data_IF_552035613638
#
_entry.id   IF_552035613638
#
_cell.length_a   1.000
_cell.length_b   1.000
_cell.length_c   1.000
_cell.angle_alpha   90.00
_cell.angle_beta   90.00
_cell.angle_gamma   90.00
#
_symmetry.space_group_name_H-M   'P 1'
#
loop_
_entity.id
_entity.type
_entity.pdbx_description
1 polymer ?
#
# COMPACT_ATOMS: atom_id res chain seq x y z
N UNK A 1 1.71 14.61 -11.79
CA UNK A 1 1.82 13.79 -10.87
C UNK A 1 0.97 14.49 -9.11
N UNK A 2 1.55 13.72 -8.10
CA UNK A 2 1.06 13.91 -6.82
C UNK A 2 1.36 15.33 -6.27
N UNK A 3 2.73 15.58 -6.26
CA UNK A 3 3.16 16.87 -6.31
C UNK A 3 3.20 18.11 -6.80
N UNK A 4 2.26 17.53 -8.00
CA UNK A 4 1.36 19.11 -9.41
C UNK A 4 0.31 19.16 -8.48
N UNK A 5 -0.56 18.07 -8.00
CA UNK A 5 -1.91 18.33 -7.43
C UNK A 5 -1.56 19.08 -5.84
N UNK A 6 -0.33 18.36 -5.22
CA UNK A 6 -0.46 19.31 -3.72
C UNK A 6 -0.09 20.81 -4.03
N UNK A 7 1.04 20.82 -4.82
CA UNK A 7 0.87 22.34 -5.14
C UNK A 7 -0.12 23.07 -6.04
N UNK A 8 -1.13 22.23 -6.98
CA UNK A 8 -2.15 22.92 -7.20
C UNK A 8 -2.69 23.57 -6.04
N UNK A 9 -3.50 22.89 -5.12
CA UNK A 9 -4.07 23.48 -3.74
C UNK A 9 -3.43 24.57 -2.57
N UNK A 10 -2.22 24.53 -3.20
CA UNK A 10 -1.47 25.49 -2.15
C UNK A 10 -1.89 27.05 -3.25
N UNK A 11 -2.32 26.63 -4.50
CA UNK A 11 -2.20 27.85 -5.20
C UNK A 11 -4.15 28.61 -5.13
N UNK A 12 -4.67 27.60 -4.31
CA UNK A 12 -6.24 28.27 -3.88
C UNK A 12 -6.35 29.14 -2.99
N UNK A 13 -5.06 29.77 -2.36
CA UNK A 13 -5.73 30.97 -1.44
C UNK A 13 -6.01 30.42 -0.22
N UNK A 14 -4.96 29.19 0.64
CA UNK A 14 -4.58 29.27 1.56
C UNK A 14 -3.92 30.21 2.50
N UNK A 15 -4.82 30.55 3.56
CA UNK A 15 -3.78 31.64 4.42
C UNK A 15 -2.79 30.74 4.84
N UNK A 16 -1.60 31.73 4.87
CA UNK A 16 -0.34 31.68 5.55
C UNK A 16 -0.47 30.89 6.53
N UNK A 17 -0.45 29.24 6.95
CA UNK A 17 -0.55 28.37 8.03
C UNK A 17 0.92 29.42 8.83
N UNK A 18 0.29 29.89 9.67
CA UNK A 18 1.48 30.54 11.05
C UNK A 18 1.42 29.58 12.10
N UNK A 19 2.66 29.03 12.37
CA UNK A 19 3.17 28.17 13.51
C UNK A 19 3.34 28.92 14.22
N UNK A 20 2.56 28.66 15.76
CA UNK A 20 2.83 29.39 16.68
C UNK A 20 4.43 28.91 17.47
N UNK A 21 5.39 29.38 18.02
CA UNK A 21 6.97 29.16 18.05
C UNK A 21 6.89 28.01 18.74
N UNK A 22 5.98 27.94 20.56
CA UNK A 22 5.52 27.10 21.41
C UNK A 22 5.02 25.88 20.97
N UNK A 23 4.41 25.91 19.65
CA UNK A 23 4.04 24.71 19.19
C UNK A 23 4.80 23.68 18.15
N UNK A 24 5.80 24.95 17.56
CA UNK A 24 6.84 24.19 17.04
C UNK A 24 8.00 23.54 17.87
N UNK A 25 8.32 23.96 19.03
CA UNK A 25 9.01 23.62 20.34
C UNK A 25 8.23 22.27 20.93
N UNK A 26 7.05 22.06 21.13
CA UNK A 26 6.80 21.46 21.36
C UNK A 26 6.41 19.56 20.43
N UNK A 27 6.32 19.84 19.07
CA UNK A 27 6.23 19.14 18.01
C UNK A 27 8.11 18.54 17.93
N UNK A 28 8.74 19.26 18.04
CA UNK A 28 10.25 19.20 18.14
C UNK A 28 10.41 18.04 19.28
N UNK A 29 9.78 18.21 20.98
CA UNK A 29 10.01 17.26 21.49
C UNK A 29 9.24 16.33 21.38
N UNK A 30 7.82 15.94 21.06
CA UNK A 30 7.09 14.70 20.99
C UNK A 30 7.85 13.68 19.41
N UNK A 31 8.60 15.00 18.60
CA UNK A 31 9.50 14.17 17.17
C UNK A 31 10.47 13.31 17.70
N UNK A 32 11.49 13.71 18.75
CA UNK A 32 12.42 13.11 19.32
C UNK A 32 11.68 11.85 20.68
N UNK A 33 11.07 12.48 21.29
CA UNK A 33 10.22 11.76 22.88
C UNK A 33 9.15 10.30 21.63
N UNK A 34 8.14 10.07 20.59
CA UNK A 34 8.22 9.30 19.80
C UNK A 34 9.40 8.78 18.84
N UNK A 35 10.23 9.12 19.41
CA UNK A 35 11.24 8.88 17.40
C UNK A 35 11.27 8.31 16.34
N UNK A 36 10.49 9.62 16.24
CA UNK A 36 9.99 9.95 14.42
C UNK A 36 10.94 9.93 13.64
N UNK A 37 12.46 10.14 13.97
CA UNK A 37 13.51 10.65 13.56
C UNK A 37 14.26 9.16 12.78
N UNK A 38 13.38 7.74 13.52
CA UNK A 38 14.21 6.50 12.90
C UNK A 38 13.56 6.19 11.42
N UNK A 39 12.25 6.56 11.33
CA UNK A 39 12.05 6.81 9.91
C UNK A 39 11.94 8.11 8.88
N UNK A 40 11.92 9.12 9.40
CA UNK A 40 11.20 10.63 8.99
C UNK A 40 12.76 11.14 9.24
N UNK A 41 13.09 11.55 8.17
CA UNK A 41 14.08 12.76 7.93
C UNK A 41 13.98 14.15 8.68
N UNK A 42 14.52 14.59 9.60
CA UNK A 42 14.11 15.77 10.22
C UNK A 42 15.74 16.46 10.13
N UNK A 43 16.31 17.48 9.55
CA UNK A 43 17.23 18.75 9.74
C UNK A 43 18.09 18.54 11.14
N UNK A 44 19.42 18.05 11.41
CA UNK A 44 19.74 17.85 13.31
C UNK A 44 19.06 17.14 13.94
N UNK A 45 18.72 16.20 13.46
CA UNK A 45 17.80 15.30 14.41
C UNK A 45 17.73 13.91 14.03
N UNK A 46 18.34 12.89 14.92
CA UNK A 46 18.68 11.90 14.60
C UNK A 46 17.84 10.87 15.09
N UNK A 47 16.88 9.71 15.10
CA UNK A 47 16.12 8.64 15.31
C UNK A 47 17.39 7.49 16.12
N UNK A 48 16.98 7.05 16.98
CA UNK A 48 17.22 5.52 17.40
C UNK A 48 16.77 4.60 15.87
N UNK A 49 17.60 3.61 16.34
CA UNK A 49 17.55 2.66 15.60
C UNK A 49 16.58 2.10 15.80
N UNK A 50 15.17 1.72 14.35
CA UNK A 50 14.31 0.60 15.06
C UNK A 50 14.72 -0.59 14.93
N UNK A 51 13.97 -1.42 15.74
CA UNK A 51 14.16 -2.90 16.37
C UNK A 51 13.91 -3.73 15.16
N UNK A 52 14.37 -4.97 14.53
CA UNK A 52 14.55 -5.21 13.94
C UNK A 52 13.27 -6.24 13.49
N UNK A 53 12.43 -6.63 13.13
CA UNK A 53 11.20 -7.09 12.54
C UNK A 53 10.93 -8.48 13.62
N UNK A 54 12.38 -9.45 13.47
CA UNK A 54 12.63 -10.68 14.40
C UNK A 54 12.59 -10.44 15.99
N UNK A 55 13.00 -9.36 16.41
CA UNK A 55 12.87 -8.70 17.80
C UNK A 55 11.74 -8.24 18.38
N UNK A 56 10.57 -7.72 17.32
CA UNK A 56 9.27 -7.31 17.83
C UNK A 56 8.64 -8.06 18.52
N UNK A 57 7.93 -7.52 19.53
CA UNK A 57 7.41 -8.77 20.32
C UNK A 57 5.76 -8.53 20.30
N UNK A 58 4.62 -8.77 20.37
CA UNK A 58 3.21 -9.17 20.31
C UNK A 58 2.62 -8.37 21.92
N UNK A 59 2.14 -7.30 21.68
CA UNK A 59 1.72 -6.30 23.31
C UNK A 59 2.88 -5.61 23.35
N UNK A 60 4.24 -5.72 23.19
CA UNK A 60 5.13 -4.57 23.74
C UNK A 60 4.97 -3.46 22.61
N UNK A 61 6.06 -2.32 22.88
CA UNK A 61 6.55 -1.35 22.12
C UNK A 61 4.81 -0.59 21.46
N UNK A 62 5.05 -0.29 20.35
CA UNK A 62 3.82 0.34 19.16
C UNK A 62 2.35 -0.52 19.08
N UNK A 63 2.53 -2.28 19.60
CA UNK A 63 1.77 -2.88 19.49
C UNK A 63 1.00 -3.10 21.05
N UNK A 64 1.61 -2.13 21.77
CA UNK A 64 0.84 -2.26 23.21
C UNK A 64 -0.40 -1.14 23.49
N UNK A 65 -0.94 -1.57 24.07
CA UNK A 65 -2.16 -0.33 24.60
C UNK A 65 -2.06 0.99 25.62
N UNK A 66 -0.66 0.52 26.08
CA UNK A 66 -0.25 1.48 26.09
C UNK A 66 1.52 1.60 26.27
N UNK A 67 1.39 2.14 24.95
CA UNK A 67 2.81 2.13 24.69
C UNK A 67 4.19 3.18 25.46
N UNK A 68 5.22 2.74 25.67
CA UNK A 68 6.01 3.61 26.56
C UNK A 68 7.08 3.83 25.43
N UNK A 69 7.36 5.22 25.45
CA UNK A 69 8.24 5.78 24.65
C UNK A 69 8.14 5.35 23.20
N UNK A 70 6.86 5.51 22.31
CA UNK A 70 6.56 5.13 21.08
C UNK A 70 4.98 5.54 20.69
N UNK A 71 4.73 6.12 19.45
CA UNK A 71 3.69 6.38 19.11
C UNK A 71 2.44 5.71 19.56
N UNK A 72 1.37 5.93 19.78
CA UNK A 72 0.34 5.24 19.96
C UNK A 72 -0.37 4.65 18.56
N UNK A 73 -0.81 3.84 18.41
CA UNK A 73 -1.41 3.53 17.41
C UNK A 73 -3.09 2.82 17.97
N UNK A 74 -4.52 3.82 17.66
CA UNK A 74 -5.68 3.21 18.47
C UNK A 74 -5.92 1.89 17.49
N UNK A 75 -4.68 1.02 18.38
CA UNK A 75 -5.12 -0.17 17.28
C UNK A 75 -6.41 -1.39 17.92
N UNK A 76 -7.46 -1.78 17.39
CA UNK A 76 -8.39 -3.15 17.80
C UNK A 76 -8.00 -3.97 18.66
N UNK A 77 -8.49 -4.68 19.21
CA UNK A 77 -8.00 -5.96 19.97
C UNK A 77 -7.53 -7.25 18.83
N UNK A 78 -8.52 -6.79 18.02
CA UNK A 78 -8.16 -8.14 16.92
C UNK A 78 -7.10 -7.32 15.94
N UNK A 79 -6.92 -6.48 15.46
CA UNK A 79 -5.73 -5.87 14.45
C UNK A 79 -4.26 -6.37 15.51
N UNK A 80 -4.63 -5.84 16.71
CA UNK A 80 -3.08 -6.64 17.77
C UNK A 80 -3.36 -7.93 17.63
N UNK A 81 -4.12 -8.39 17.79
CA UNK A 81 -4.02 -9.99 17.60
C UNK A 81 -3.39 -10.40 16.23
N UNK A 82 -4.15 -9.60 15.22
CA UNK A 82 -2.98 -10.05 13.68
C UNK A 82 -2.29 -9.67 13.46
N UNK A 83 -1.61 -8.80 13.97
CA UNK A 83 -0.38 -8.39 13.87
C UNK A 83 0.76 -9.25 15.22
N UNK A 84 0.17 -9.69 16.22
CA UNK A 84 0.91 -10.86 17.01
C UNK A 84 1.17 -12.04 16.03
N UNK A 85 -0.01 -12.65 15.65
CA UNK A 85 0.11 -13.67 14.58
C UNK A 85 0.80 -13.42 13.35
N UNK A 86 0.98 -12.27 12.72
CA UNK A 86 1.87 -12.11 11.73
C UNK A 86 3.57 -12.44 12.12
N UNK A 87 3.89 -11.36 13.20
CA UNK A 87 5.13 -11.53 13.91
C UNK A 87 5.68 -12.96 14.27
N UNK A 88 4.83 -13.88 14.78
CA UNK A 88 4.88 -15.03 14.60
C UNK A 88 5.15 -16.12 13.86
N UNK A 89 4.51 -15.51 12.33
CA UNK A 89 5.26 -16.32 11.08
C UNK A 89 6.25 -15.50 10.26
N UNK A 90 7.18 -14.59 10.83
CA UNK A 90 8.30 -14.28 10.41
C UNK A 90 9.45 -14.89 10.11
N UNK A 91 9.85 -14.64 8.93
CA UNK A 91 11.35 -15.88 8.69
C UNK A 91 10.79 -17.34 8.41
N UNK A 92 9.17 -17.46 8.26
CA UNK A 92 9.06 -18.71 7.96
C UNK A 92 8.68 -18.56 6.08
N UNK A 93 8.87 -19.38 5.30
CA UNK A 93 8.87 -19.27 4.04
C UNK A 93 6.80 -19.50 3.48
N UNK A 94 6.08 -18.59 2.69
CA UNK A 94 5.11 -18.44 2.57
C UNK A 94 4.84 -19.85 1.55
N UNK A 95 3.55 -19.95 1.53
CA UNK A 95 3.04 -20.92 0.52
C UNK A 95 2.43 -19.71 -0.92
N UNK A 96 2.88 -20.48 -1.96
CA UNK A 96 2.85 -19.73 -3.53
C UNK A 96 1.46 -18.92 -3.46
N UNK A 97 -0.04 -19.30 -2.62
CA UNK A 97 -1.09 -18.73 -2.63
C UNK A 97 -1.06 -17.37 -1.44
N UNK A 98 0.05 -17.79 -0.45
CA UNK A 98 0.43 -16.31 0.33
C UNK A 98 1.32 -15.21 -0.10
N UNK A 99 2.12 -15.69 -0.86
CA UNK A 99 2.73 -14.51 -1.14
C UNK A 99 2.28 -13.87 -2.56
N UNK A 100 1.62 -14.60 -2.99
CA UNK A 100 0.64 -13.85 -4.34
C UNK A 100 -0.36 -13.03 -3.31
N UNK A 101 -1.26 -12.82 -2.27
CA UNK A 101 -2.11 -12.27 -1.24
C UNK A 101 -0.79 -10.86 -0.62
N UNK A 102 -0.08 -11.20 -0.29
CA UNK A 102 1.24 -10.12 0.39
C UNK A 102 1.07 -9.36 -0.75
N UNK A 103 1.86 -10.25 -1.52
CA UNK A 103 2.42 -8.79 -2.58
C UNK A 103 1.22 -8.08 -3.27
N UNK A 104 -0.29 -8.51 -3.37
CA UNK A 104 -1.08 -7.91 -3.61
C UNK A 104 -1.70 -6.97 -2.68
N UNK A 105 -1.72 -7.04 -1.59
CA UNK A 105 -1.71 -6.08 -0.18
C UNK A 105 -0.76 -5.36 -0.54
N UNK A 106 0.75 -5.33 -0.19
CA UNK A 106 1.86 -5.31 -0.23
C UNK A 106 1.96 -3.46 -0.95
N UNK A 107 1.20 -3.92 -2.52
CA UNK A 107 1.77 -2.81 -3.55
C UNK A 107 -0.38 -2.03 -3.58
N UNK A 108 -1.12 -2.78 -2.93
CA UNK A 108 -2.49 -2.44 -2.52
C UNK A 108 -3.05 -2.90 -4.20
N UNK A 109 -3.01 -4.04 -4.78
CA UNK A 109 -3.28 -4.17 -6.33
C UNK A 109 -4.65 -4.48 -6.10
N UNK A 110 -5.16 -5.21 -5.01
CA UNK A 110 -6.84 -5.49 -4.49
C UNK A 110 -7.60 -4.05 -4.09
N UNK A 111 -7.04 -2.62 -4.42
CA UNK A 111 -7.79 -1.40 -4.39
C UNK A 111 -8.95 -1.39 -5.98
N UNK A 112 -8.35 -2.23 -6.57
CA UNK A 112 -8.57 -2.12 -7.59
C UNK A 112 -9.13 -3.85 -8.64
N UNK A 113 -8.11 -4.72 -8.39
CA UNK A 113 -8.48 -6.18 -8.58
C UNK A 113 -9.23 -6.82 -7.62
N UNK A 114 -9.99 -7.68 -8.00
CA UNK A 114 -10.49 -8.59 -7.10
C UNK A 114 -9.48 -10.16 -7.47
N UNK A 115 -9.74 -11.07 -6.10
CA UNK A 115 -8.88 -11.98 -6.30
C UNK A 115 -9.62 -12.99 -4.51
N UNK A 116 -10.27 -14.05 -5.30
CA UNK A 116 -10.74 -14.86 -4.36
C UNK A 116 -11.84 -14.32 -3.40
N UNK A 117 -12.65 -13.18 -4.00
CA UNK A 117 -13.60 -12.62 -3.46
C UNK A 117 -13.44 -11.44 -2.51
N UNK A 118 -12.03 -11.34 -2.12
CA UNK A 118 -11.42 -10.34 -1.88
C UNK A 118 -10.80 -8.80 -2.84
N UNK A 119 -11.04 -7.44 -2.30
CA UNK A 119 -10.58 -6.29 -2.81
C UNK A 119 -11.72 -6.24 -4.32
N UNK A 120 -11.49 -5.53 -5.09
CA UNK A 120 -12.04 -4.32 -6.35
C UNK A 120 -12.13 -3.10 -5.99
N UNK A 121 -12.81 -2.63 -7.34
CA UNK A 121 -13.48 -1.03 -6.80
C UNK A 121 -14.66 -1.16 -6.10
N UNK A 122 -14.53 -0.43 -5.17
CA UNK A 122 -16.21 -0.34 -4.55
C UNK A 122 -17.15 0.87 -5.70
N UNK A 123 -18.34 0.17 -4.84
CA UNK A 123 -18.97 0.88 -6.09
C UNK A 123 -19.24 2.72 -6.09
N UNK A 124 -19.29 3.58 -4.55
CA UNK A 124 -18.83 4.92 -4.69
C UNK A 124 -18.04 4.98 -5.59
N UNK A 125 -16.84 4.24 -6.03
CA UNK A 125 -15.58 4.75 -6.75
C UNK A 125 -15.91 4.77 -8.23
N UNK A 126 -16.44 3.94 -8.98
CA UNK A 126 -17.22 3.49 -10.18
C UNK A 126 -17.40 4.85 -10.85
N UNK A 127 -17.87 5.56 -10.49
CA UNK A 127 -17.76 6.93 -11.37
C UNK A 127 -16.39 7.64 -11.53
N UNK A 128 -15.30 7.11 -10.94
CA UNK A 128 -14.02 7.64 -11.21
C UNK A 128 -13.35 6.76 -12.83
N UNK A 129 -13.77 5.84 -12.98
CA UNK A 129 -13.34 4.71 -13.95
C UNK A 129 -14.33 4.82 -15.30
N UNK A 130 -14.08 5.48 -16.09
CA UNK A 130 -13.87 5.74 -17.31
C UNK A 130 -13.59 4.71 -18.83
N UNK A 131 -13.93 5.18 -19.91
CA UNK A 131 -14.31 4.07 -21.29
C UNK A 131 -14.59 4.67 -21.96
N UNK A 132 -14.02 4.49 -23.75
CA UNK A 132 -14.69 4.77 -24.54
C UNK A 132 -15.73 4.39 -25.11
N UNK A 133 -15.25 2.61 -24.79
CA UNK A 133 -16.95 1.77 -24.94
C UNK A 133 -17.99 1.45 -24.12
N UNK A 134 -18.34 2.46 -24.01
CA UNK A 134 -19.92 2.15 -22.64
C UNK A 134 -20.85 1.23 -23.13
N UNK A 135 -20.88 0.29 -24.14
CA UNK A 135 -21.70 -0.52 -24.69
C UNK A 135 -20.85 -1.75 -24.25
N UNK A 136 -19.90 -2.15 -23.49
CA UNK A 136 -19.33 -2.88 -22.92
C UNK A 136 -19.61 -2.77 -21.13
N UNK A 137 -20.36 -2.01 -20.63
CA UNK A 137 -20.42 -1.52 -19.45
C UNK A 137 -19.42 -2.04 -18.07
N UNK A 138 -19.10 -2.50 -17.11
CA UNK A 138 -18.28 -2.53 -15.81
C UNK A 138 -17.43 -3.18 -16.87
N UNK A 139 -17.32 -4.30 -17.61
CA UNK A 139 -15.97 -5.02 -18.19
C UNK A 139 -14.74 -4.11 -18.74
N UNK A 140 -15.79 -3.08 -19.43
CA UNK A 140 -14.97 -2.00 -20.37
C UNK A 140 -14.01 -1.08 -18.86
N UNK A 141 -14.60 -0.89 -18.33
CA UNK A 141 -13.77 0.25 -17.19
C UNK A 141 -13.62 -0.28 -15.67
N UNK A 142 -13.52 -1.05 -15.54
CA UNK A 142 -13.57 -1.75 -14.26
C UNK A 142 -12.03 -2.83 -14.54
N UNK A 143 -11.51 -2.32 -13.69
CA UNK A 143 -10.32 -3.68 -13.76
C UNK A 143 -10.29 -4.93 -13.31
N UNK A 144 -10.10 -5.97 -14.46
CA UNK A 144 -10.67 -7.43 -14.47
C UNK A 144 -9.90 -7.96 -13.01
N UNK A 145 -10.91 -9.67 -12.37
CA UNK A 145 -10.46 -10.00 -11.54
C UNK A 145 -8.87 -11.15 -11.67
N UNK A 146 -8.20 -11.69 -11.06
CA UNK A 146 -7.07 -11.52 -11.01
C UNK A 146 -7.14 -13.16 -10.68
N UNK A 147 -8.45 -13.63 -10.43
CA UNK A 147 -9.22 -15.21 -10.25
C UNK A 147 -8.63 -15.78 -11.83
N UNK A 148 -7.90 -17.23 -11.45
CA UNK A 148 -7.97 -18.15 -12.70
C UNK A 148 -6.53 -16.86 -13.60
N UNK A 149 -5.88 -16.23 -13.48
CA UNK A 149 -5.34 -14.93 -14.14
C UNK A 149 -3.90 -16.12 -15.15
N UNK A 150 -3.61 -16.62 -13.96
CA UNK A 150 -2.40 -18.13 -14.28
C UNK A 150 -2.62 -18.84 -15.96
N UNK A 151 -3.93 -19.24 -15.31
CA UNK A 151 -4.25 -20.16 -16.67
C UNK A 151 -5.09 -19.18 -18.13
N UNK A 152 -4.99 -17.69 -17.92
CA UNK A 152 -5.77 -17.06 -18.91
C UNK A 152 -4.43 -16.34 -19.52
N UNK A 153 -3.57 -15.99 -18.99
CA UNK A 153 -2.29 -15.26 -19.51
C UNK A 153 -0.97 -16.48 -19.75
N UNK A 154 -0.06 -16.23 -20.81
CA UNK A 154 0.86 -16.83 -20.98
C UNK A 154 1.76 -16.19 -20.07
N UNK A 155 3.09 -16.18 -19.59
CA UNK A 155 3.75 -15.57 -18.35
C UNK A 155 4.51 -14.34 -19.17
N UNK A 156 4.97 -14.43 -20.46
CA UNK A 156 4.89 -13.59 -21.58
C UNK A 156 4.77 -12.44 -21.56
N UNK A 157 3.24 -12.39 -21.73
CA UNK A 157 2.28 -11.33 -21.81
C UNK A 157 1.70 -11.22 -20.43
N UNK A 158 1.94 -11.83 -19.43
CA UNK A 158 1.70 -11.20 -18.29
C UNK A 158 3.33 -10.13 -17.59
N UNK A 159 4.20 -10.60 -17.94
CA UNK A 159 5.56 -9.69 -17.63
C UNK A 159 5.39 -8.37 -18.66
N UNK A 160 4.49 -8.67 -19.93
CA UNK A 160 4.70 -6.70 -20.67
C UNK A 160 3.81 -6.11 -20.31
N UNK A 161 2.58 -6.69 -19.42
CA UNK A 161 1.34 -6.02 -18.69
C UNK A 161 1.92 -5.34 -17.18
N UNK A 162 2.66 -6.13 -16.28
CA UNK A 162 3.21 -5.79 -15.25
C UNK A 162 4.35 -5.10 -15.38
N UNK A 163 5.49 -5.09 -16.02
CA UNK A 163 6.83 -4.23 -16.37
C UNK A 163 6.96 -3.09 -17.48
N UNK A 164 6.17 -3.58 -18.67
CA UNK A 164 6.20 -2.51 -19.45
C UNK A 164 5.10 -1.79 -20.14
N UNK A 165 4.31 -1.63 -19.25
CA UNK A 165 3.12 -0.92 -19.23
C UNK A 165 2.19 -1.31 -20.54
N UNK A 166 2.14 -2.58 -20.68
CA UNK A 166 1.59 -2.77 -21.84
C UNK A 166 0.29 -2.97 -21.85
N UNK A 167 -0.94 -2.40 -22.46
CA UNK A 167 -2.06 -2.13 -22.29
C UNK A 167 -3.51 -3.24 -22.81
N UNK A 168 -3.97 -3.91 -22.13
CA UNK A 168 -4.75 -5.20 -22.11
C UNK A 168 -6.26 -4.73 -23.17
N UNK A 169 -6.50 -3.83 -22.66
CA UNK A 169 -7.55 -2.70 -22.90
C UNK A 169 -7.76 -0.67 -23.19
N UNK A 170 -7.00 -0.30 -24.31
CA UNK A 170 -6.61 0.47 -24.72
C UNK A 170 -7.94 1.48 -24.88
N UNK A 171 -9.18 1.48 -24.73
CA UNK A 171 -10.59 2.30 -24.26
C UNK A 171 -10.98 2.60 -22.93
N UNK A 172 -10.01 1.73 -22.10
CA UNK A 172 -9.95 1.40 -20.81
C UNK A 172 -9.01 3.26 -20.50
N UNK A 173 -9.81 4.09 -19.74
CA UNK A 173 -9.12 5.22 -19.09
C UNK A 173 -8.47 5.41 -17.77
N UNK A 174 -8.54 4.42 -16.96
CA UNK A 174 -8.01 4.31 -16.26
C UNK A 174 -6.72 2.95 -16.43
N UNK A 175 -5.20 3.59 -16.02
CA UNK A 175 -4.14 2.64 -16.11
C UNK A 175 -3.45 1.67 -14.62
N UNK A 176 -2.85 0.84 -14.93
CA UNK A 176 -3.04 0.32 -14.03
C UNK A 176 -0.60 1.01 -13.85
N UNK A 177 -0.82 1.01 -12.63
CA UNK A 177 0.51 1.77 -12.15
C UNK A 177 1.78 0.78 -12.27
N UNK A 178 2.83 0.93 -12.51
CA UNK A 178 3.95 0.32 -12.62
C UNK A 178 4.82 0.72 -11.72
N UNK A 179 5.19 -0.81 -10.93
CA UNK A 179 5.63 -0.79 -9.35
C UNK A 179 7.03 -1.63 -9.72
N UNK A 180 7.96 -1.85 -10.98
CA UNK A 180 8.81 -2.24 -11.24
C UNK A 180 9.08 -3.79 -10.75
N UNK A 181 9.86 -4.61 -11.82
CA UNK A 181 10.14 -5.34 -12.01
C UNK A 181 10.70 -6.25 -10.50
N UNK A 182 11.64 -5.25 -10.22
CA UNK A 182 12.51 -5.91 -8.92
C UNK A 182 11.51 -6.16 -7.78
N UNK A 183 10.23 -6.06 -7.84
CA UNK A 183 9.48 -5.53 -6.98
C UNK A 183 8.39 -6.81 -6.94
N UNK A 184 8.32 -7.44 -8.56
CA UNK A 184 6.61 -8.16 -8.77
C UNK A 184 7.18 -9.18 -9.52
N UNK A 185 8.48 -9.43 -9.97
CA UNK A 185 9.17 -10.44 -10.91
C UNK A 185 8.46 -12.12 -10.73
N UNK A 186 8.04 -12.23 -9.54
CA UNK A 186 7.54 -13.29 -9.09
C UNK A 186 6.36 -13.99 -8.98
N UNK A 187 5.82 -12.73 -9.38
CA UNK A 187 4.11 -12.76 -9.93
C UNK A 187 3.56 -13.42 -10.83
N UNK A 188 3.94 -13.32 -11.90
CA UNK A 188 3.43 -14.73 -13.04
C UNK A 188 4.21 -15.86 -12.52
N UNK A 189 4.96 -16.44 -12.05
CA UNK A 189 5.42 -18.05 -11.97
C UNK A 189 4.59 -18.25 -11.22
N UNK A 190 4.31 -17.70 -10.08
CA UNK A 190 3.71 -17.83 -9.08
C UNK A 190 1.78 -17.46 -9.15
N UNK A 191 1.29 -17.07 -10.36
CA UNK A 191 0.19 -17.05 -10.87
C UNK A 191 -0.13 -18.08 -11.70
N UNK A 192 1.01 -18.51 -12.78
CA UNK A 192 0.86 -20.05 -12.95
C UNK A 192 0.66 -21.33 -12.31
N UNK A 193 0.60 -21.23 -11.38
CA UNK A 193 0.83 -22.64 -10.26
C UNK A 193 -0.10 -22.41 -9.44
N UNK A 194 -1.22 -21.57 -9.09
CA UNK A 194 -2.36 -21.17 -8.48
C UNK A 194 -3.47 -21.09 -9.31
#
# INVERSE_FOLDING_TARGET
SIASFLIGLKARGSSEFKVAAPKVAMGIKYFEQLNCASCHNLPGKKGKPALEMTKLRAGEGCLSVKPKGGPFFNLSAAQRAAMGKALAGIGKPLGEKAQIQQTLVAFNCIACHTRDGAGGVSNAMFKHFGTDEEGLGNPARIPPTLDGVGAKLRPEWMRKVLFDAETVRPYMHTRMPQFGEANLRHLPALFEKV
#
